data_IF_649460970569
#
_entry.id   IF_649460970569
#
_cell.length_a   1.000
_cell.length_b   1.000
_cell.length_c   1.000
_cell.angle_alpha   90.00
_cell.angle_beta   90.00
_cell.angle_gamma   90.00
#
_symmetry.space_group_name_H-M   'P 1'
#
loop_
_entity.id
_entity.type
_entity.pdbx_description
1 polymer ?
#
# COMPACT_ATOMS: atom_id res chain seq x y z
N UNK A 1 21.74 -6.02 -48.44
CA UNK A 1 21.66 -4.73 -47.82
C UNK A 1 20.09 -4.61 -46.96
N UNK A 2 19.97 -4.75 -46.05
CA UNK A 2 18.88 -4.31 -45.13
C UNK A 2 18.97 -4.38 -43.64
N UNK A 3 19.60 -2.80 -43.20
CA UNK A 3 20.05 -2.57 -42.03
C UNK A 3 18.86 -2.70 -41.03
N UNK A 4 18.55 -3.39 -39.76
CA UNK A 4 17.83 -2.90 -38.74
C UNK A 4 17.95 -1.84 -38.46
N UNK A 5 16.48 -1.33 -38.22
CA UNK A 5 16.84 0.05 -37.20
C UNK A 5 16.54 -0.24 -35.83
N UNK A 6 17.66 0.85 -35.40
CA UNK A 6 18.11 0.63 -34.00
C UNK A 6 16.77 0.65 -32.83
N UNK A 7 17.17 -0.08 -31.79
CA UNK A 7 16.14 -0.21 -30.63
C UNK A 7 16.25 1.49 -30.18
N UNK A 8 15.04 1.97 -30.43
CA UNK A 8 14.80 3.71 -29.66
C UNK A 8 14.46 3.15 -28.29
N UNK A 9 15.89 3.62 -27.57
CA UNK A 9 16.40 4.33 -26.21
C UNK A 9 14.94 5.48 -25.63
N UNK A 10 13.93 4.52 -24.91
CA UNK A 10 13.13 5.27 -24.53
C UNK A 10 13.42 6.54 -23.66
N UNK A 11 13.82 7.63 -23.61
CA UNK A 11 13.88 8.91 -22.64
C UNK A 11 13.11 8.89 -21.88
N UNK A 12 13.49 8.98 -20.60
CA UNK A 12 12.43 9.31 -19.31
C UNK A 12 12.51 10.49 -19.31
N UNK A 13 11.16 11.12 -19.08
CA UNK A 13 11.00 12.73 -19.12
C UNK A 13 11.81 13.05 -17.55
N UNK A 14 12.65 14.22 -17.77
CA UNK A 14 13.94 14.59 -16.53
C UNK A 14 12.76 14.54 -15.82
N UNK A 15 13.37 14.33 -14.52
CA UNK A 15 12.65 14.94 -13.03
C UNK A 15 12.15 16.60 -12.84
N UNK A 16 10.76 16.26 -12.82
CA UNK A 16 9.97 17.45 -12.53
C UNK A 16 10.73 17.84 -11.05
N UNK A 17 11.07 19.13 -10.93
CA UNK A 17 11.43 19.24 -9.52
C UNK A 17 10.29 20.30 -8.89
N UNK A 18 9.25 18.98 -8.58
CA UNK A 18 8.62 19.60 -7.15
C UNK A 18 9.61 19.98 -5.95
N UNK A 19 9.17 20.49 -5.10
CA UNK A 19 9.45 21.46 -3.77
C UNK A 19 9.02 20.08 -3.34
N UNK A 20 9.42 19.06 -2.77
CA UNK A 20 9.12 17.60 -2.21
C UNK A 20 8.76 18.04 -0.76
N UNK A 21 7.00 18.21 -0.59
CA UNK A 21 6.21 18.02 0.29
C UNK A 21 6.45 16.31 0.60
N UNK A 22 6.80 16.27 1.81
CA UNK A 22 6.85 15.04 2.09
C UNK A 22 5.81 14.07 2.69
N UNK A 23 5.39 13.41 1.64
CA UNK A 23 4.39 12.64 1.40
C UNK A 23 4.24 11.61 2.14
N UNK A 24 3.21 11.08 3.35
CA UNK A 24 3.82 10.27 4.04
C UNK A 24 3.52 8.92 3.28
N UNK A 25 4.00 8.11 3.89
CA UNK A 25 3.71 6.94 3.00
C UNK A 25 2.48 5.44 3.89
N UNK A 26 1.50 5.05 3.16
CA UNK A 26 0.24 4.49 3.77
C UNK A 26 0.56 2.89 3.38
N UNK A 27 0.45 2.45 4.38
CA UNK A 27 0.76 1.03 4.79
C UNK A 27 -1.05 0.33 4.15
N UNK A 28 -1.02 0.22 3.17
CA UNK A 28 -2.78 -0.63 2.81
C UNK A 28 -2.76 -2.07 2.67
N UNK A 29 -4.12 -2.36 3.03
CA UNK A 29 -4.23 -3.74 3.64
C UNK A 29 -5.70 -4.07 2.66
N UNK A 30 -5.47 -5.22 1.63
CA UNK A 30 -6.34 -5.30 0.86
C UNK A 30 -7.83 -6.98 1.17
N UNK A 31 -8.52 -6.98 1.12
CA UNK A 31 -9.07 -8.08 1.36
C UNK A 31 -8.93 -8.95 0.71
N UNK A 32 -8.79 -10.12 1.09
CA UNK A 32 -8.91 -11.40 0.02
C UNK A 32 -9.79 -12.44 0.73
N UNK A 33 -10.23 -13.55 0.04
CA UNK A 33 -11.11 -14.53 0.23
C UNK A 33 -10.44 -15.55 1.21
N UNK A 34 -9.35 -15.74 1.58
CA UNK A 34 -8.79 -17.23 2.50
C UNK A 34 -8.68 -16.66 3.78
N UNK A 35 -8.51 -15.07 4.10
CA UNK A 35 -7.50 -14.95 5.50
C UNK A 35 -9.40 -14.58 6.59
N UNK A 36 -9.47 -15.34 7.12
CA UNK A 36 -10.33 -15.03 8.11
C UNK A 36 -10.64 -13.95 8.75
N UNK A 37 -12.06 -13.03 9.37
CA UNK A 37 -11.71 -12.01 9.87
C UNK A 37 -11.49 -11.80 10.62
N UNK A 38 -11.40 -13.22 12.05
CA UNK A 38 -10.69 -13.02 13.16
C UNK A 38 -9.40 -12.94 13.11
N UNK A 39 -8.65 -13.69 11.96
CA UNK A 39 -7.39 -13.77 11.76
C UNK A 39 -6.56 -12.27 11.38
N UNK A 40 -7.42 -11.88 10.67
CA UNK A 40 -7.18 -9.96 10.25
C UNK A 40 -7.28 -9.33 11.61
N UNK A 41 -8.17 -9.00 11.96
CA UNK A 41 -8.58 -8.89 13.56
C UNK A 41 -7.49 -9.10 14.69
N UNK A 42 -6.65 -10.25 14.70
CA UNK A 42 -5.43 -10.80 15.69
C UNK A 42 -4.14 -10.28 14.76
N UNK A 43 -3.67 -9.99 13.46
CA UNK A 43 -3.02 -9.34 13.44
C UNK A 43 -2.81 -7.37 13.47
N UNK A 44 -3.79 -7.24 13.68
CA UNK A 44 -4.37 -5.83 13.90
C UNK A 44 -3.71 -5.52 15.23
N UNK A 45 -4.05 -6.89 16.31
CA UNK A 45 -3.73 -6.61 17.46
C UNK A 45 -2.19 -6.31 17.86
N UNK A 46 -2.18 -7.91 17.40
CA UNK A 46 -0.25 -8.24 17.15
C UNK A 46 0.79 -7.49 16.86
N UNK A 47 0.66 -6.97 15.26
CA UNK A 47 1.52 -6.48 14.99
C UNK A 47 1.35 -5.06 15.05
N UNK A 48 0.34 -3.86 15.02
CA UNK A 48 -0.06 -2.54 14.79
C UNK A 48 -0.56 -2.80 16.32
N UNK A 49 -0.59 -3.35 17.16
CA UNK A 49 -0.82 -2.90 18.62
C UNK A 49 -2.52 -1.97 18.68
N UNK A 50 -3.12 -2.07 17.79
CA UNK A 50 -4.57 -1.51 18.22
C UNK A 50 -5.04 -2.44 19.40
N UNK A 51 -5.96 -1.74 19.88
CA UNK A 51 -7.35 -1.97 20.64
C UNK A 51 -8.25 -3.28 19.54
N UNK A 52 -8.46 -3.84 20.28
CA UNK A 52 -9.35 -4.68 19.71
C UNK A 52 -10.56 -4.19 19.23
N UNK A 53 -11.25 -3.26 19.45
CA UNK A 53 -12.17 -2.33 18.73
C UNK A 53 -12.17 -1.62 17.43
N UNK A 54 -10.69 -0.96 17.75
CA UNK A 54 -10.43 -0.54 16.36
C UNK A 54 -9.68 -0.91 15.25
N UNK A 55 -8.93 -2.74 15.65
CA UNK A 55 -8.89 -3.43 14.75
C UNK A 55 -9.92 -4.32 14.14
N UNK A 56 -11.22 -4.45 15.06
CA UNK A 56 -12.16 -5.07 14.40
C UNK A 56 -12.88 -4.25 13.07
N UNK A 57 -12.84 -2.53 13.78
CA UNK A 57 -13.45 -1.84 12.64
C UNK A 57 -12.71 -1.93 11.26
N UNK A 58 -11.50 -1.58 11.33
CA UNK A 58 -10.40 -2.02 10.48
C UNK A 58 -10.38 -2.91 9.46
N UNK A 59 -10.72 -3.69 9.90
CA UNK A 59 -10.85 -5.18 9.65
C UNK A 59 -12.25 -5.25 8.66
N UNK A 60 -13.32 -4.67 9.49
CA UNK A 60 -14.35 -4.57 9.14
C UNK A 60 -14.56 -3.84 7.59
N UNK A 61 -13.93 -2.64 7.48
CA UNK A 61 -13.34 -2.31 6.27
C UNK A 61 -12.97 -2.80 5.23
N UNK A 62 -11.72 -3.29 5.60
CA UNK A 62 -10.91 -4.28 4.53
C UNK A 62 -12.39 -5.15 3.97
N UNK A 63 -13.10 -5.75 4.67
CA UNK A 63 -14.07 -6.84 3.99
C UNK A 63 -15.12 -6.11 3.44
N UNK A 64 -15.59 -5.06 3.74
CA UNK A 64 -16.56 -4.06 3.20
C UNK A 64 -16.26 -3.02 1.71
N UNK A 65 -14.88 -2.46 1.87
CA UNK A 65 -14.43 -1.69 0.82
C UNK A 65 -13.41 -2.01 0.25
N UNK A 66 -13.42 -3.69 0.43
CA UNK A 66 -11.95 -4.18 -0.42
C UNK A 66 -10.36 -3.90 0.25
N UNK A 67 -10.23 -2.63 0.96
CA UNK A 67 -9.37 -2.11 1.76
C UNK A 67 -9.37 -1.32 2.77
N UNK A 68 -8.28 -0.97 3.16
CA UNK A 68 -7.71 -0.09 4.28
C UNK A 68 -6.76 0.38 4.52
N UNK A 69 -6.48 1.70 5.06
CA UNK A 69 -5.41 1.99 5.02
C UNK A 69 -4.81 2.07 6.89
N UNK A 70 -3.99 1.21 7.00
CA UNK A 70 -3.32 0.61 8.64
C UNK A 70 -3.03 1.60 9.02
N UNK A 71 -1.52 2.25 8.63
CA UNK A 71 -0.86 2.85 9.31
C UNK A 71 -0.02 4.11 8.49
N UNK A 72 0.16 5.26 8.27
CA UNK A 72 0.92 6.04 7.79
C UNK A 72 2.24 6.27 8.16
N UNK A 73 3.55 6.69 7.66
CA UNK A 73 4.91 7.36 8.19
C UNK A 73 5.61 7.66 7.19
N UNK A 74 6.71 7.76 7.40
CA UNK A 74 7.97 6.90 6.62
C UNK A 74 7.91 6.30 6.13
N UNK A 75 8.50 6.11 5.03
CA UNK A 75 8.91 4.45 3.97
C UNK A 75 9.17 3.54 4.70
N UNK A 76 10.08 3.77 5.84
CA UNK A 76 11.09 2.49 6.35
C UNK A 76 10.26 2.12 7.51
N UNK A 77 9.18 2.90 8.22
CA UNK A 77 8.14 2.22 9.31
C UNK A 77 7.04 1.45 9.13
#
# INVERSE_FOLDING_TARGET
MTSTPDAATLERPDTEQHALVEVPWVTLVWDDPVNLMSYVTFVFIDYFHYSKPKAHRLMMQVHTDGKSVVSSGSREE
#
